data_IF_443988128924
#
_entry.id   IF_443988128924
#
_cell.length_a   1.000
_cell.length_b   1.000
_cell.length_c   1.000
_cell.angle_alpha   90.00
_cell.angle_beta   90.00
_cell.angle_gamma   90.00
#
_symmetry.space_group_name_H-M   'P 1'
#
loop_
_entity.id
_entity.type
_entity.pdbx_description
1 polymer ?
#
# COMPACT_ATOMS: atom_id res chain seq x y z
N UNK A 1 -9.71 4.09 18.55
CA UNK A 1 -9.71 5.37 19.08
C UNK A 1 -9.34 6.41 17.15
N UNK A 2 -10.59 6.78 16.98
CA UNK A 2 -9.91 7.74 15.43
C UNK A 2 -9.40 9.14 15.99
N UNK A 3 -8.42 9.40 15.65
CA UNK A 3 -7.47 10.89 15.50
C UNK A 3 -7.26 11.38 14.38
N UNK A 4 -7.15 12.80 14.94
CA UNK A 4 -6.58 13.72 13.20
C UNK A 4 -5.05 13.17 13.02
N UNK A 5 -4.51 13.69 12.16
CA UNK A 5 -2.92 13.47 11.85
C UNK A 5 -2.48 14.62 12.71
N UNK A 6 -3.05 15.99 12.84
CA UNK A 6 -2.45 17.11 13.31
C UNK A 6 -2.92 16.67 15.00
N UNK A 7 -3.37 15.73 15.43
CA UNK A 7 -3.44 15.55 17.20
C UNK A 7 -2.11 14.48 17.44
N UNK A 8 -1.51 15.09 18.27
CA UNK A 8 -0.54 14.19 18.83
C UNK A 8 -1.11 13.24 19.61
N UNK A 9 -0.88 12.18 19.59
CA UNK A 9 -1.07 10.72 19.52
C UNK A 9 -0.92 10.50 21.64
N UNK A 10 -2.24 10.66 22.65
CA UNK A 10 -1.57 10.10 24.03
C UNK A 10 -2.10 8.96 24.19
N UNK A 11 -0.69 8.18 24.87
CA UNK A 11 -0.90 6.92 24.68
C UNK A 11 -1.92 6.33 26.07
N UNK A 12 -2.49 5.34 25.80
CA UNK A 12 -2.61 4.78 27.22
C UNK A 12 -1.86 4.72 28.29
N UNK A 13 -2.25 4.72 29.55
CA UNK A 13 -0.90 4.12 30.40
C UNK A 13 -0.47 3.01 30.78
N UNK A 14 -0.70 1.78 30.17
CA UNK A 14 -0.54 0.93 30.22
C UNK A 14 -1.33 0.10 28.97
N UNK A 15 -0.73 -0.91 28.08
CA UNK A 15 -1.23 -2.27 27.26
C UNK A 15 -1.72 -2.86 28.29
N UNK A 16 -2.57 -2.41 28.68
CA UNK A 16 -3.91 -3.21 30.23
C UNK A 16 -4.92 -4.18 29.73
N UNK A 17 -4.95 -4.53 28.19
CA UNK A 17 -5.64 -5.60 27.28
C UNK A 17 -4.89 -6.97 27.16
N UNK A 18 -4.03 -6.32 27.37
CA UNK A 18 -3.43 -8.24 26.66
C UNK A 18 -3.74 -9.36 26.75
N UNK A 19 -4.34 -9.99 25.31
CA UNK A 19 -4.71 -11.18 25.19
C UNK A 19 -3.32 -12.24 25.55
N UNK A 20 -3.26 -13.34 26.64
CA UNK A 20 -2.52 -12.98 28.17
C UNK A 20 -1.00 -13.81 27.16
N UNK A 21 -0.68 -13.79 25.86
CA UNK A 21 0.62 -14.54 25.40
C UNK A 21 1.31 -13.34 24.71
N UNK A 22 0.71 -12.45 24.32
CA UNK A 22 1.06 -11.64 22.72
C UNK A 22 0.40 -9.68 23.30
N UNK A 23 1.63 -9.04 22.71
CA UNK A 23 1.00 -7.59 23.05
C UNK A 23 1.55 -7.21 20.76
N UNK A 24 0.47 -6.32 20.49
CA UNK A 24 0.34 -6.06 19.20
C UNK A 24 -0.06 -4.67 19.22
N UNK A 25 0.08 -3.55 17.95
CA UNK A 25 -1.31 -2.85 17.47
C UNK A 25 -1.19 -2.69 16.03
N UNK A 26 -2.38 -2.32 15.65
CA UNK A 26 -2.82 -2.28 14.33
C UNK A 26 -2.93 -0.93 14.47
N UNK A 27 -2.28 0.25 13.21
CA UNK A 27 -2.77 1.23 12.90
C UNK A 27 -3.03 1.26 11.55
N UNK A 28 -3.98 2.09 10.95
CA UNK A 28 -4.68 2.72 10.12
C UNK A 28 -4.64 4.00 9.59
N UNK A 29 -3.98 4.68 8.38
CA UNK A 29 -3.90 6.02 8.10
C UNK A 29 -4.79 5.90 7.05
N UNK A 30 -5.57 6.88 6.80
CA UNK A 30 -6.67 7.50 5.89
C UNK A 30 -5.74 9.23 4.99
N UNK A 31 -5.27 9.12 4.15
CA UNK A 31 -4.43 9.80 3.89
C UNK A 31 -5.55 11.13 3.55
N UNK A 32 -6.71 11.19 2.49
CA UNK A 32 -7.46 12.02 2.14
C UNK A 32 -8.51 12.83 3.17
N UNK A 33 -8.78 11.91 4.53
CA UNK A 33 -9.27 12.18 5.69
C UNK A 33 -8.47 13.39 6.92
N UNK A 34 -7.36 13.00 6.35
CA UNK A 34 -6.45 13.30 7.49
C UNK A 34 -6.32 12.64 8.41
N UNK A 35 -6.78 11.39 9.20
CA UNK A 35 -6.99 11.02 9.85
C UNK A 35 -6.32 9.30 10.32
N UNK A 36 -6.52 9.01 11.55
CA UNK A 36 -5.34 8.02 11.62
C UNK A 36 -6.20 6.83 12.80
N UNK A 37 -6.38 5.90 12.83
CA UNK A 37 -6.84 4.73 14.28
C UNK A 37 -5.87 3.93 14.65
N UNK A 38 -5.68 3.86 16.03
CA UNK A 38 -4.69 3.13 16.88
C UNK A 38 -6.07 1.85 16.97
N UNK A 39 -5.52 0.92 17.46
CA UNK A 39 -6.50 -0.05 17.73
C UNK A 39 -5.11 -1.66 18.51
N UNK A 40 -5.39 -1.44 19.48
CA UNK A 40 -4.70 -2.42 20.49
C UNK A 40 -5.40 -3.62 20.60
N UNK A 41 -5.07 -4.84 20.38
CA UNK A 41 -6.14 -6.15 21.19
C UNK A 41 -6.31 -6.02 22.37
N UNK A 42 -7.91 -6.32 22.27
CA UNK A 42 -8.53 -6.30 23.74
C UNK A 42 -9.36 -4.78 23.62
N UNK A 43 -9.14 -4.27 22.53
CA UNK A 43 -10.19 -2.95 22.48
C UNK A 43 -11.51 -3.35 22.01
N UNK A 44 -12.77 -2.75 22.18
CA UNK A 44 -14.13 -3.27 21.96
C UNK A 44 -14.17 -3.43 20.38
N UNK A 45 -13.29 -2.61 19.52
CA UNK A 45 -13.11 -2.78 17.89
C UNK A 45 -12.02 -3.68 17.63
N UNK A 46 -12.23 -4.87 18.22
CA UNK A 46 -10.90 -5.68 18.11
C UNK A 46 -11.31 -6.65 16.90
N UNK A 47 -10.06 -7.10 16.20
CA UNK A 47 -9.78 -8.38 15.16
C UNK A 47 -8.76 -8.98 15.89
N UNK A 48 -9.84 -10.31 16.21
CA UNK A 48 -8.59 -11.05 17.58
C UNK A 48 -7.51 -11.67 17.04
N UNK A 49 -7.44 -11.85 15.51
CA UNK A 49 -6.43 -12.58 14.44
C UNK A 49 -5.11 -11.49 13.90
N UNK A 50 -4.71 -10.69 14.45
CA UNK A 50 -3.29 -10.30 14.41
C UNK A 50 -2.21 -11.12 14.60
N UNK A 51 -2.09 -11.97 13.94
CA UNK A 51 -1.44 -13.09 14.28
C UNK A 51 0.22 -12.16 13.86
N UNK A 52 0.34 -11.30 12.75
CA UNK A 52 1.60 -11.72 11.99
C UNK A 52 1.84 -10.01 11.80
N UNK A 53 3.05 -9.49 11.62
CA UNK A 53 3.86 -8.17 10.94
C UNK A 53 3.51 -8.13 9.73
N UNK A 54 2.47 -6.96 9.22
CA UNK A 54 2.79 -6.80 8.18
C UNK A 54 2.25 -5.66 7.71
N UNK A 55 2.00 -4.87 6.84
CA UNK A 55 2.04 -3.66 5.84
C UNK A 55 0.67 -4.02 5.10
N UNK A 56 -0.76 -3.19 4.92
CA UNK A 56 -1.28 -3.21 3.90
C UNK A 56 -1.63 -1.92 3.08
N UNK A 57 -1.24 -1.88 2.05
CA UNK A 57 -1.91 -0.41 1.24
C UNK A 57 -2.94 -0.60 0.27
N UNK A 58 -3.68 0.28 -0.34
CA UNK A 58 -4.55 0.30 -0.68
C UNK A 58 -5.64 1.61 -0.85
N UNK A 59 -5.20 1.73 -2.80
CA UNK A 59 -5.67 2.78 -3.63
C UNK A 59 -6.64 2.85 -4.33
N UNK A 60 -7.67 2.98 -3.95
CA UNK A 60 -9.00 3.05 -5.15
C UNK A 60 -8.90 4.49 -6.47
N UNK A 61 -8.99 4.32 -7.66
CA UNK A 61 -8.87 5.68 -8.20
C UNK A 61 -10.23 5.65 -8.71
N UNK A 62 -11.52 5.15 -8.74
CA UNK A 62 -12.10 4.93 -9.93
C UNK A 62 -13.37 5.94 -8.94
N UNK A 63 -14.34 5.28 -9.03
CA UNK A 63 -15.72 5.20 -8.32
C UNK A 63 -15.88 5.92 -6.90
N UNK A 64 -14.87 5.69 -6.15
CA UNK A 64 -14.58 5.99 -4.74
C UNK A 64 -12.69 6.10 -4.93
N UNK A 65 -12.44 7.33 -4.71
CA UNK A 65 -11.30 7.72 -3.82
C UNK A 65 -10.87 7.31 -2.75
N UNK A 66 -10.10 6.25 -2.97
CA UNK A 66 -9.66 5.55 -1.51
C UNK A 66 -8.53 5.90 -1.10
N UNK A 67 -7.30 6.16 -0.13
CA UNK A 67 -6.03 5.81 0.02
C UNK A 67 -5.84 5.52 1.63
N UNK A 68 -5.28 3.97 1.64
CA UNK A 68 -5.32 3.87 3.49
C UNK A 68 -3.74 2.76 3.06
N UNK A 69 -3.57 3.06 4.56
CA UNK A 69 -1.83 2.54 4.88
C UNK A 69 -2.28 1.86 6.18
N UNK A 70 -2.64 0.50 6.03
CA UNK A 70 -2.60 -0.40 7.46
C UNK A 70 -0.85 -0.54 7.96
N UNK A 71 -0.92 -1.17 9.17
CA UNK A 71 0.24 -1.61 9.64
C UNK A 71 -0.20 -2.39 10.96
N UNK A 72 -0.02 -3.76 10.69
CA UNK A 72 0.36 -4.66 11.76
C UNK A 72 1.23 -5.16 12.39
N UNK A 73 1.81 -4.98 13.94
CA UNK A 73 2.75 -5.13 14.82
C UNK A 73 2.72 -6.04 15.76
N UNK A 74 3.09 -7.28 15.79
CA UNK A 74 3.03 -8.00 17.06
C UNK A 74 4.18 -8.06 17.56
N UNK A 75 4.37 -8.12 18.78
CA UNK A 75 5.58 -7.80 20.00
C UNK A 75 5.64 -9.19 20.69
N UNK A 76 6.88 -10.02 20.41
CA UNK A 76 6.67 -11.31 21.23
C UNK A 76 7.16 -10.95 22.45
N UNK A 77 7.35 -10.04 23.26
CA UNK A 77 7.66 -9.68 24.66
C UNK A 77 6.23 -8.54 25.12
N UNK A 78 6.32 -9.09 26.24
CA UNK A 78 5.02 -7.98 27.02
C UNK A 78 5.57 -6.92 27.10
N UNK A 79 6.72 -5.81 27.16
CA UNK A 79 6.86 -5.15 26.97
C UNK A 79 6.13 -3.83 26.13
N UNK A 80 6.68 -2.82 26.71
CA UNK A 80 6.25 -1.31 25.70
C UNK A 80 6.82 -1.56 24.47
N UNK A 81 7.05 -2.28 23.55
CA UNK A 81 7.26 -2.58 22.06
C UNK A 81 6.53 -1.81 21.58
N UNK A 82 4.50 -2.61 21.49
CA UNK A 82 4.15 -2.10 20.27
C UNK A 82 3.59 -0.81 20.47
N UNK A 83 3.58 -0.29 22.07
CA UNK A 83 3.65 1.47 22.14
C UNK A 83 4.62 2.20 21.68
N UNK A 84 5.81 1.94 21.98
CA UNK A 84 7.09 2.55 21.06
C UNK A 84 7.31 2.28 19.71
N UNK A 85 6.51 1.55 19.30
CA UNK A 85 6.36 1.25 17.68
C UNK A 85 5.44 1.76 16.95
N UNK A 86 4.37 1.92 17.83
CA UNK A 86 3.09 2.96 17.62
C UNK A 86 3.17 4.41 17.23
N UNK A 87 4.30 4.94 18.54
CA UNK A 87 4.52 6.37 18.24
C UNK A 87 5.56 6.59 17.04
N UNK A 88 6.45 6.08 17.11
CA UNK A 88 7.39 6.09 16.18
C UNK A 88 6.49 6.09 14.88
N UNK A 89 5.78 5.09 14.60
CA UNK A 89 5.33 4.72 13.25
C UNK A 89 4.36 6.07 12.76
N UNK A 90 3.30 6.26 13.86
CA UNK A 90 2.11 7.76 14.05
C UNK A 90 2.90 8.75 13.52
N UNK A 91 4.21 9.54 14.22
CA UNK A 91 5.09 10.03 13.76
C UNK A 91 5.44 10.09 12.08
N UNK A 92 6.24 9.51 11.91
CA UNK A 92 6.75 8.70 10.61
C UNK A 92 5.86 8.49 9.41
N UNK A 93 4.17 8.58 9.56
CA UNK A 93 3.11 8.87 8.79
C UNK A 93 2.87 9.92 8.89
N UNK A 94 2.45 10.70 9.61
CA UNK A 94 1.76 11.78 9.41
C UNK A 94 2.67 12.84 9.15
N UNK A 95 3.79 12.58 9.06
CA UNK A 95 4.83 13.58 8.62
C UNK A 95 5.32 13.27 7.03
N UNK A 96 4.28 12.31 6.58
CA UNK A 96 4.61 11.80 5.26
C UNK A 96 3.29 12.74 4.30
N UNK A 97 3.68 13.91 3.17
CA UNK A 97 3.04 14.43 2.33
C UNK A 97 2.91 13.75 1.27
N UNK A 98 1.95 13.04 1.06
CA UNK A 98 1.21 12.76 -0.33
C UNK A 98 0.66 13.64 -1.36
N UNK A 99 1.20 14.05 -2.58
CA UNK A 99 0.36 14.24 -3.19
C UNK A 99 -0.51 13.50 -4.13
N UNK A 100 -1.71 13.43 -3.44
CA UNK A 100 -2.99 11.74 -3.34
C UNK A 100 -3.64 12.57 -5.07
N UNK A 101 -4.04 14.36 -5.16
CA UNK A 101 -4.59 14.19 -6.49
C UNK A 101 -3.71 13.63 -7.41
N UNK A 102 -2.51 13.96 -7.66
CA UNK A 102 -1.47 13.63 -8.89
C UNK A 102 -1.24 11.72 -9.13
N UNK A 103 -1.41 11.56 -7.67
CA UNK A 103 -0.87 10.28 -7.38
C UNK A 103 -2.37 9.03 -8.60
N UNK A 104 -3.84 9.76 -7.89
CA UNK A 104 -5.31 9.33 -8.35
C UNK A 104 -4.83 9.27 -10.10
N UNK A 105 -4.50 10.74 -10.28
CA UNK A 105 -4.72 10.89 -11.75
C UNK A 105 -3.67 10.12 -12.60
N UNK A 106 -2.39 9.71 -12.24
CA UNK A 106 -1.50 9.03 -12.90
C UNK A 106 -1.85 7.36 -13.04
N UNK A 107 -2.64 7.11 -11.96
CA UNK A 107 -2.92 5.55 -11.64
C UNK A 107 -4.54 5.69 -12.48
N UNK A 108 -5.07 6.39 -12.46
CA UNK A 108 -6.40 6.08 -13.17
C UNK A 108 -5.79 6.54 -14.88
N UNK A 109 -4.83 7.00 -15.42
CA UNK A 109 -4.73 7.11 -16.53
C UNK A 109 -4.05 6.16 -17.53
N UNK A 110 -3.43 4.84 -16.30
CA UNK A 110 -3.45 3.14 -16.42
C UNK A 110 -3.95 2.59 -16.23
N UNK A 111 -5.21 2.53 -15.28
CA UNK A 111 -6.43 1.60 -14.93
C UNK A 111 -7.32 1.63 -15.08
N UNK A 112 -7.94 3.19 -15.44
CA UNK A 112 -9.18 3.40 -15.58
C UNK A 112 -9.82 4.05 -17.18
N UNK A 113 -10.74 3.77 -17.60
CA UNK A 113 -11.40 4.21 -18.87
C UNK A 113 -12.68 4.88 -18.36
N UNK A 114 -12.36 5.90 -18.47
CA UNK A 114 -13.79 7.06 -18.42
C UNK A 114 -15.11 6.50 -18.70
N UNK A 115 -14.80 5.88 -20.24
CA UNK A 115 -16.28 5.97 -21.34
C UNK A 115 -16.42 4.22 -20.73
N UNK A 116 -17.89 4.39 -20.61
CA UNK A 116 -18.69 3.16 -20.66
C UNK A 116 -18.51 2.16 -19.95
N UNK A 117 -19.54 1.08 -19.36
CA UNK A 117 -19.56 -0.16 -19.06
C UNK A 117 -19.57 -0.89 -20.78
N UNK A 118 -18.32 -0.94 -20.75
CA UNK A 118 -18.37 -1.93 -22.61
C UNK A 118 -18.42 -3.36 -21.91
N UNK A 119 -19.51 -3.73 -22.60
CA UNK A 119 -19.36 -5.77 -22.56
C UNK A 119 -18.65 -5.85 -23.25
N UNK A 120 -17.41 -5.61 -23.83
CA UNK A 120 -16.34 -5.94 -24.41
C UNK A 120 -15.36 -5.87 -23.84
N UNK A 121 -15.16 -5.67 -22.38
CA UNK A 121 -13.84 -5.34 -21.79
C UNK A 121 -13.28 -7.31 -21.54
N UNK A 122 -12.21 -6.97 -22.58
CA UNK A 122 -11.13 -8.05 -22.45
C UNK A 122 -10.10 -8.46 -21.35
N UNK A 123 -9.83 -9.41 -20.60
CA UNK A 123 -8.72 -9.69 -19.73
C UNK A 123 -8.15 -10.55 -20.44
N UNK A 124 -7.04 -10.34 -19.78
CA UNK A 124 -5.69 -12.06 -20.05
C UNK A 124 -6.04 -13.12 -18.82
N UNK A 125 -6.19 -14.35 -19.44
CA UNK A 125 -6.66 -15.47 -18.02
C UNK A 125 -5.14 -15.81 -17.43
N UNK A 126 -5.66 -16.75 -16.53
CA UNK A 126 -3.68 -17.26 -15.98
C UNK A 126 -2.88 -18.16 -17.23
N UNK A 127 -3.20 -18.67 -18.37
CA UNK A 127 -2.97 -19.23 -19.55
C UNK A 127 -2.58 -18.41 -20.51
N UNK A 128 -2.99 -16.89 -20.05
CA UNK A 128 -2.34 -15.85 -21.13
C UNK A 128 -3.48 -15.61 -22.41
N UNK A 129 -4.06 -16.36 -22.23
CA UNK A 129 -5.45 -16.50 -23.43
C UNK A 129 -6.84 -15.41 -22.98
N UNK A 130 -7.05 -14.43 -23.86
CA UNK A 130 -7.53 -13.59 -23.78
C UNK A 130 -9.55 -13.39 -24.01
N UNK A 131 -10.14 -13.34 -22.25
CA UNK A 131 -11.14 -14.09 -22.44
C UNK A 131 -11.97 -12.49 -22.15
N UNK A 132 -13.16 -12.72 -22.24
CA UNK A 132 -14.43 -11.45 -22.59
C UNK A 132 -14.77 -11.47 -20.60
N UNK A 133 -14.74 -10.38 -20.32
CA UNK A 133 -14.54 -9.79 -18.68
C UNK A 133 -16.29 -9.47 -18.43
N UNK A 134 -16.51 -8.55 -19.07
CA UNK A 134 -17.81 -7.54 -18.61
C UNK A 134 -18.81 -8.59 -19.47
N UNK A 135 -19.53 -8.39 -19.03
CA UNK A 135 -21.12 -9.36 -19.81
C UNK A 135 -22.21 -8.57 -19.60
N UNK A 136 -23.33 -8.63 -20.37
CA UNK A 136 -24.36 -7.90 -20.35
C UNK A 136 -25.05 -7.80 -18.48
N UNK A 137 -24.99 -6.11 -17.99
CA UNK A 137 -25.83 -6.34 -17.02
C UNK A 137 -24.37 -6.14 -15.77
N UNK A 138 -23.40 -6.49 -16.01
CA UNK A 138 -22.08 -6.24 -14.76
C UNK A 138 -20.79 -6.27 -15.20
N UNK A 139 -20.19 -5.20 -14.38
CA UNK A 139 -19.56 -4.99 -14.75
C UNK A 139 -18.32 -5.78 -14.47
N UNK A 140 -17.20 -5.77 -15.63
CA UNK A 140 -15.67 -6.70 -15.78
C UNK A 140 -14.92 -5.53 -14.98
N UNK A 141 -13.94 -6.59 -14.40
CA UNK A 141 -12.49 -6.19 -14.10
C UNK A 141 -11.36 -7.15 -14.28
N UNK A 142 -10.21 -6.21 -14.86
CA UNK A 142 -9.03 -7.42 -15.18
C UNK A 142 -8.19 -7.02 -13.92
N UNK A 143 -7.95 -8.25 -13.41
CA UNK A 143 -6.96 -8.55 -12.09
C UNK A 143 -5.53 -8.78 -12.70
N UNK A 144 -4.61 -8.60 -12.30
CA UNK A 144 -3.35 -9.22 -11.80
C UNK A 144 -2.41 -8.89 -10.81
N UNK A 145 -2.29 -10.37 -10.54
CA UNK A 145 -2.05 -10.17 -8.80
C UNK A 145 -0.20 -10.48 -9.12
N UNK A 146 1.04 -9.53 -8.61
CA UNK A 146 2.45 -9.72 -9.15
C UNK A 146 3.05 -9.85 -7.49
N UNK A 147 3.71 -11.46 -7.55
CA UNK A 147 4.78 -11.89 -6.46
C UNK A 147 6.06 -10.68 -5.83
N UNK A 148 6.01 -9.91 -5.14
CA UNK A 148 6.93 -9.41 -5.32
C UNK A 148 8.39 -9.88 -4.97
N UNK A 149 8.58 -10.90 -4.67
CA UNK A 149 9.68 -11.54 -3.63
C UNK A 149 9.91 -12.44 -5.12
N UNK A 150 9.05 -13.21 -5.67
CA UNK A 150 9.63 -14.20 -6.67
C UNK A 150 9.64 -13.10 -7.90
N UNK A 151 9.42 -12.21 -7.72
CA UNK A 151 9.03 -11.17 -9.39
C UNK A 151 8.65 -12.00 -10.34
N UNK A 152 7.68 -12.67 -9.77
CA UNK A 152 6.85 -12.96 -11.46
C UNK A 152 5.22 -12.72 -10.97
N UNK A 153 4.30 -13.09 -12.33
CA UNK A 153 3.05 -12.62 -12.23
C UNK A 153 2.40 -13.88 -11.72
N UNK A 154 1.76 -13.88 -10.77
CA UNK A 154 1.27 -15.03 -9.63
C UNK A 154 0.08 -15.41 -10.27
N UNK A 155 -0.93 -14.56 -10.73
CA UNK A 155 -2.26 -15.02 -11.56
C UNK A 155 -2.78 -13.90 -11.96
N UNK A 156 -3.52 -13.53 -13.14
CA UNK A 156 -4.57 -13.27 -13.66
C UNK A 156 -5.81 -13.63 -13.92
N UNK A 157 -6.75 -12.64 -13.70
CA UNK A 157 -8.17 -13.05 -13.49
C UNK A 157 -9.01 -12.19 -14.19
N UNK A 158 -10.45 -12.06 -14.40
CA UNK A 158 -11.16 -11.81 -14.89
C UNK A 158 -12.31 -11.43 -13.82
N UNK A 159 -12.34 -10.68 -13.08
CA UNK A 159 -13.53 -10.60 -11.89
C UNK A 159 -14.95 -9.69 -12.57
N UNK A 160 -16.33 -10.23 -11.94
CA UNK A 160 -17.20 -9.62 -12.68
C UNK A 160 -17.96 -9.10 -10.87
N UNK A 161 -18.45 -7.60 -11.23
CA UNK A 161 -19.11 -7.35 -9.68
C UNK A 161 -19.95 -6.62 -10.27
N UNK A 162 -21.41 -5.92 -8.93
CA UNK A 162 -21.88 -4.81 -9.22
C UNK A 162 -21.27 -3.69 -9.36
N UNK A 163 -20.36 -3.44 -8.52
CA UNK A 163 -19.13 -2.74 -7.91
C UNK A 163 -17.75 -3.11 -8.74
N UNK A 164 -17.24 -2.48 -8.95
CA UNK A 164 -15.99 -2.75 -9.59
C UNK A 164 -15.17 -1.52 -9.51
N UNK A 165 -13.97 -0.95 -8.91
CA UNK A 165 -13.13 0.18 -9.10
C UNK A 165 -12.25 -0.68 -9.23
N UNK A 166 -11.41 0.76 -9.82
CA UNK A 166 -9.97 0.41 -10.01
C UNK A 166 -8.92 0.51 -9.02
N UNK A 167 -8.13 -0.15 -8.59
CA UNK A 167 -7.23 -0.43 -7.40
C UNK A 167 -6.00 -1.02 -7.33
N UNK A 168 -5.28 -0.27 -6.31
CA UNK A 168 -3.84 -0.98 -6.19
C UNK A 168 -3.96 -1.47 -4.72
N UNK A 169 -3.43 -2.79 -4.70
CA UNK A 169 -3.18 -3.38 -3.26
C UNK A 169 -2.30 -3.75 -3.02
N UNK A 170 -1.63 -3.68 -2.13
CA UNK A 170 0.06 -4.13 -1.88
C UNK A 170 -0.22 -4.67 -0.66
N UNK A 171 0.26 -5.90 -0.29
CA UNK A 171 0.05 -6.89 1.25
C UNK A 171 1.80 -7.12 1.22
N UNK A 172 2.26 -6.63 2.27
CA UNK A 172 3.99 -6.76 2.39
C UNK A 172 4.01 -7.62 4.06
N UNK A 173 4.22 -8.83 4.19
CA UNK A 173 4.93 -9.40 5.55
C UNK A 173 6.20 -9.33 5.95
N UNK A 174 7.24 -8.98 5.08
CA UNK A 174 8.66 -9.12 4.91
C UNK A 174 8.70 -10.51 4.30
N UNK A 175 8.17 -11.78 4.44
CA UNK A 175 7.97 -13.16 3.97
C UNK A 175 7.57 -13.57 2.87
N UNK A 176 6.39 -12.55 2.78
CA UNK A 176 5.25 -12.86 1.59
C UNK A 176 5.04 -11.13 1.17
N UNK A 177 5.30 -10.68 -0.19
CA UNK A 177 4.35 -9.75 -0.45
C UNK A 177 4.28 -9.87 -2.03
N UNK A 178 2.73 -9.13 -2.26
CA UNK A 178 1.83 -9.34 -3.35
C UNK A 178 1.26 -7.67 -3.85
N UNK A 179 1.35 -7.57 -5.27
CA UNK A 179 0.74 -6.27 -5.42
C UNK A 179 -0.43 -6.94 -6.19
N UNK A 180 -1.89 -6.30 -6.22
CA UNK A 180 -3.01 -6.51 -6.63
C UNK A 180 -3.33 -5.49 -7.59
N UNK A 181 -3.43 -5.60 -8.43
CA UNK A 181 -3.98 -4.46 -9.65
C UNK A 181 -5.35 -4.53 -10.10
N UNK A 182 -6.22 -4.03 -9.74
CA UNK A 182 -7.58 -4.31 -10.53
C UNK A 182 -7.85 -2.99 -11.64
N UNK A 183 -8.25 -3.05 -12.77
CA UNK A 183 -8.28 -2.17 -13.72
C UNK A 183 -9.81 -2.60 -14.61
N UNK A 184 -9.73 -1.57 -15.24
CA UNK A 184 -11.23 -1.57 -15.70
C UNK A 184 -10.92 -1.02 -17.74
N UNK A 185 -9.46 -1.10 -18.07
CA UNK A 185 -9.34 -1.55 -19.45
C UNK A 185 -8.79 -2.43 -20.18
N UNK A 186 -9.00 -2.58 -21.71
CA UNK A 186 -8.73 -3.64 -22.54
C UNK A 186 -7.42 -3.89 -21.96
N UNK A 187 -7.10 -5.73 -21.60
CA UNK A 187 -5.79 -6.15 -21.45
C UNK A 187 -4.77 -5.14 -20.54
N UNK A 188 -5.57 -5.19 -19.51
CA UNK A 188 -5.00 -3.84 -18.40
C UNK A 188 -4.46 -5.02 -17.56
N UNK A 189 -4.83 -6.29 -17.69
CA UNK A 189 -3.74 -7.16 -16.76
C UNK A 189 -2.46 -7.82 -17.07
N UNK A 190 -1.94 -7.10 -18.31
CA UNK A 190 -0.55 -7.57 -18.33
C UNK A 190 0.67 -6.62 -17.79
N UNK A 191 1.68 -7.83 -17.95
CA UNK A 191 3.00 -7.05 -17.15
C UNK A 191 2.90 -5.64 -17.18
N UNK A 192 3.19 -5.05 -18.21
CA UNK A 192 3.34 -3.18 -18.45
C UNK A 192 2.51 -2.59 -17.78
N UNK A 193 1.49 -3.44 -17.54
CA UNK A 193 0.39 -2.24 -16.40
C UNK A 193 0.97 -2.48 -15.21
N UNK A 194 1.72 -3.68 -14.86
CA UNK A 194 2.23 -3.65 -13.56
C UNK A 194 3.35 -2.71 -13.28
N UNK A 195 4.36 -2.64 -14.10
CA UNK A 195 5.33 -2.09 -14.55
C UNK A 195 4.78 -0.45 -14.50
N UNK A 196 4.22 -0.17 -14.78
CA UNK A 196 3.35 1.32 -15.00
C UNK A 196 3.19 1.56 -13.65
N UNK A 197 2.21 0.46 -13.02
CA UNK A 197 2.01 1.22 -11.63
C UNK A 197 2.75 1.41 -10.72
N UNK A 198 3.84 0.34 -10.68
CA UNK A 198 5.81 0.15 -9.86
C UNK A 198 6.16 1.77 -10.06
N UNK A 199 6.09 1.87 -11.05
CA UNK A 199 6.82 3.34 -11.48
C UNK A 199 5.91 4.34 -10.44
N UNK A 200 4.80 4.58 -11.09
CA UNK A 200 3.69 5.59 -10.28
C UNK A 200 4.22 5.60 -8.52
N UNK A 201 3.97 4.23 -7.93
CA UNK A 201 3.97 4.13 -6.97
C UNK A 201 5.36 4.73 -6.06
N UNK A 202 6.19 4.23 -7.30
CA UNK A 202 8.28 4.51 -6.63
C UNK A 202 8.36 6.10 -6.77
N UNK A 203 7.63 6.59 -8.28
CA UNK A 203 7.49 8.50 -8.40
C UNK A 203 7.29 8.71 -7.17
N UNK A 204 6.05 8.59 -6.17
CA UNK A 204 5.64 9.04 -5.01
C UNK A 204 6.23 8.74 -3.62
N UNK A 205 6.94 7.79 -3.71
CA UNK A 205 7.61 6.99 -2.28
C UNK A 205 6.79 6.59 -1.37
N UNK A 206 5.35 5.92 -2.73
CA UNK A 206 4.68 4.57 -1.49
C UNK A 206 5.32 3.16 -1.40
N UNK A 207 6.19 2.87 -2.95
CA UNK A 207 7.17 1.95 -2.56
C UNK A 207 8.35 1.78 -2.93
N UNK A 208 9.34 0.98 -3.09
CA UNK A 208 10.54 0.74 -3.86
C UNK A 208 10.33 0.59 -5.17
N UNK A 209 11.74 0.57 -6.17
CA UNK A 209 11.51 0.32 -7.32
C UNK A 209 10.86 -0.77 -7.96
N UNK A 210 10.91 -2.08 -6.70
CA UNK A 210 10.57 -3.36 -7.47
C UNK A 210 8.78 -3.64 -6.79
N UNK A 211 8.14 -2.59 -6.33
CA UNK A 211 7.04 -1.86 -5.57
C UNK A 211 7.04 -2.68 -4.51
N UNK A 212 7.45 -3.16 -3.57
CA UNK A 212 7.57 -3.45 -2.29
C UNK A 212 7.31 -2.00 -0.98
N UNK A 213 6.54 -2.22 -0.29
CA UNK A 213 6.82 -1.01 0.85
C UNK A 213 7.78 -0.98 1.01
N UNK A 214 8.13 0.57 1.16
CA UNK A 214 9.54 0.55 1.99
C UNK A 214 9.53 0.50 3.73
N UNK A 215 9.68 -1.11 3.81
CA UNK A 215 10.16 -1.34 5.14
C UNK A 215 11.43 -0.62 5.55
N UNK A 216 11.77 -0.71 7.32
CA UNK A 216 12.75 0.37 7.80
C UNK A 216 14.52 0.30 7.24
N UNK A 217 14.47 -0.10 5.67
CA UNK A 217 15.70 0.02 4.64
C UNK A 217 15.41 0.61 3.82
N UNK A 218 16.27 1.96 3.68
CA UNK A 218 17.02 2.74 3.03
C UNK A 218 16.13 4.32 2.57
N UNK A 219 15.69 4.69 3.23
CA UNK A 219 15.96 6.50 3.62
C UNK A 219 17.27 7.12 4.75
N UNK A 220 18.01 6.15 4.73
CA UNK A 220 19.70 6.65 4.74
C UNK A 220 20.40 6.59 4.10
N UNK A 221 19.89 6.32 2.39
CA UNK A 221 21.47 5.95 1.40
C UNK A 221 21.48 7.28 0.49
N UNK A 222 20.46 8.11 0.15
CA UNK A 222 21.15 9.00 -0.30
C UNK A 222 21.88 10.55 -0.07
N UNK A 223 21.44 11.03 1.14
CA UNK A 223 21.51 12.24 1.57
C UNK A 223 22.95 12.27 1.93
N UNK A 224 23.81 10.56 2.58
CA UNK A 224 25.44 10.37 3.00
C UNK A 224 26.11 10.84 1.53
N UNK A 225 25.83 9.86 0.71
CA UNK A 225 26.57 9.87 -0.76
C UNK A 225 26.67 11.17 -1.27
N UNK A 226 26.03 11.92 -1.43
CA UNK A 226 25.50 12.96 -1.88
C UNK A 226 26.60 14.60 -1.29
N UNK A 227 26.29 14.15 0.07
CA UNK A 227 27.29 14.75 0.90
C UNK A 227 29.00 14.62 1.15
N UNK A 228 29.02 13.19 0.64
CA UNK A 228 30.76 12.78 0.56
C UNK A 228 31.43 13.25 -0.81
N UNK A 229 29.94 13.35 -1.60
CA UNK A 229 30.26 13.56 -3.34
C UNK A 229 30.83 15.05 -3.14
N UNK A 230 30.38 15.87 -2.83
CA UNK A 230 30.74 17.24 -2.58
C UNK A 230 31.76 17.74 -1.88
N UNK A 231 32.14 16.88 -0.87
CA UNK A 231 33.27 17.03 0.10
C UNK A 231 34.32 16.77 -0.72
N UNK A 232 34.52 15.54 -1.64
CA UNK A 232 36.13 15.06 -2.85
C UNK A 232 36.13 16.21 -3.39
N UNK A 233 35.05 16.28 -4.22
CA UNK A 233 35.00 17.74 -5.20
C UNK A 233 35.90 19.04 -4.48
N UNK A 234 35.13 19.63 -3.38
CA UNK A 234 36.13 20.86 -2.95
C UNK A 234 37.19 20.97 -2.21
N UNK A 235 38.03 19.58 -2.15
CA UNK A 235 39.31 19.44 -2.09
C UNK A 235 39.98 18.95 -3.13
N UNK A 236 39.32 18.61 -4.69
CA UNK A 236 40.39 18.45 -5.96
C UNK A 236 40.51 19.92 -6.50
N UNK A 237 39.95 20.86 -6.00
CA UNK A 237 40.02 22.47 -6.64
C UNK A 237 41.13 23.18 -6.08
N UNK A 238 41.50 22.74 -4.93
CA UNK A 238 42.55 23.36 -3.86
C UNK A 238 44.22 22.65 -4.06
N UNK A 239 44.31 21.49 -5.21
CA UNK A 239 45.81 21.51 -5.03
C UNK A 239 46.23 21.51 -6.62
#
# INVERSE_FOLDING_TARGET
MIYSMNQSFVLPPNCSYISSNRCSVKLIFWFERRNYVVTFPGDILNDDNIDDNRHFVMIEVAMNTFFSYEINHVCKNKDDCARNFAEKKIIAMTQRSFNISNIYTDLERILFKKESLDDDLLCFDSNEAVRQCAIAGMMGSCQIIDDLIKYNIHRRTCQRHSQESASVNIYDSNSFAIMTVKCNRMLCNGPLTIEAVKNVLNHYNITDVNGRLPGNSSRLSIKYYLFILIFFCSFFEFN
#
